data_IF_465400376749
#
_entry.id   IF_465400376749
#
_cell.length_a   1.000
_cell.length_b   1.000
_cell.length_c   1.000
_cell.angle_alpha   90.00
_cell.angle_beta   90.00
_cell.angle_gamma   90.00
#
_symmetry.space_group_name_H-M   'P 1'
#
loop_
_entity.id
_entity.type
_entity.pdbx_description
1 polymer ?
#
# COMPACT_ATOMS: atom_id res chain seq x y z
N UNK A 1 -13.09 -11.37 -17.29
CA UNK A 1 -12.75 -10.23 -16.69
C UNK A 1 -11.60 -9.99 -16.14
N UNK A 2 -10.66 -8.99 -15.97
CA UNK A 2 -9.64 -9.17 -15.19
C UNK A 2 -10.16 -8.27 -13.78
N UNK A 3 -10.03 -9.17 -12.41
CA UNK A 3 -10.32 -8.32 -11.44
C UNK A 3 -8.79 -7.56 -10.69
N UNK A 4 -7.76 -7.40 -11.33
CA UNK A 4 -6.82 -6.51 -11.09
C UNK A 4 -6.32 -5.70 -12.57
N UNK A 5 -7.45 -4.49 -12.67
CA UNK A 5 -6.34 -4.16 -14.10
C UNK A 5 -5.40 -3.30 -14.04
N UNK A 6 -4.57 -3.04 -14.94
CA UNK A 6 -3.44 -2.47 -14.59
C UNK A 6 -3.33 -1.65 -15.78
N UNK A 7 -2.91 -0.16 -15.55
CA UNK A 7 -2.40 0.72 -16.41
C UNK A 7 -1.10 1.77 -15.85
N UNK A 8 -0.72 2.10 -16.86
CA UNK A 8 0.59 2.78 -16.53
C UNK A 8 0.71 4.58 -16.95
N UNK A 9 0.93 5.24 -15.99
CA UNK A 9 0.71 6.54 -16.01
C UNK A 9 2.36 7.34 -15.47
N UNK A 10 2.95 7.30 -16.30
CA UNK A 10 4.67 8.54 -16.47
C UNK A 10 5.74 7.80 -15.05
N UNK A 11 5.81 6.42 -15.13
CA UNK A 11 6.61 5.82 -14.11
C UNK A 11 5.42 5.08 -13.03
N UNK A 12 4.24 5.87 -13.28
CA UNK A 12 3.42 5.14 -12.25
C UNK A 12 2.57 3.92 -12.26
N UNK A 13 2.37 2.70 -11.82
CA UNK A 13 1.65 1.92 -12.16
C UNK A 13 0.59 1.68 -10.96
N UNK A 14 -0.85 2.03 -12.11
CA UNK A 14 -2.33 2.06 -11.15
C UNK A 14 -2.89 0.57 -11.33
N UNK A 15 -2.75 0.00 -10.15
CA UNK A 15 -3.48 -0.86 -9.90
C UNK A 15 -5.01 -0.92 -9.60
N UNK A 16 -6.23 -1.49 -10.10
CA UNK A 16 -7.85 -1.05 -10.12
C UNK A 16 -8.34 -2.62 -9.69
N UNK A 17 -8.82 -2.53 -8.43
CA UNK A 17 -9.58 -3.68 -7.74
C UNK A 17 -10.84 -3.32 -8.58
N UNK A 18 -11.13 -4.67 -9.44
CA UNK A 18 -12.29 -4.63 -10.36
C UNK A 18 -13.35 -6.03 -10.11
N UNK A 19 -14.10 -6.01 -8.67
CA UNK A 19 -14.49 -7.14 -8.98
C UNK A 19 -15.89 -6.50 -8.11
N UNK A 20 -16.58 -6.11 -8.76
CA UNK A 20 -17.84 -5.64 -8.66
C UNK A 20 -19.12 -6.01 -7.75
N UNK A 21 -19.70 -6.40 -6.61
CA UNK A 21 -20.20 -4.59 -6.70
C UNK A 21 -19.42 -4.13 -5.81
N UNK A 22 -18.64 -4.43 -5.05
CA UNK A 22 -17.81 -4.36 -3.66
C UNK A 22 -16.53 -4.13 -4.00
N UNK A 23 -15.39 -4.57 -4.89
CA UNK A 23 -14.55 -5.02 -4.96
C UNK A 23 -14.03 -6.13 -4.19
N UNK A 24 -14.68 -6.54 -3.56
CA UNK A 24 -14.40 -8.04 -2.34
C UNK A 24 -13.41 -8.72 -3.14
N UNK A 25 -12.11 -8.77 -2.12
CA UNK A 25 -10.87 -9.90 -2.52
C UNK A 25 -11.72 -11.35 -2.44
N UNK A 26 -10.78 -12.09 -3.76
CA UNK A 26 -11.28 -13.70 -3.78
C UNK A 26 -9.50 -13.89 -3.70
N UNK A 27 -9.39 -15.52 -3.96
CA UNK A 27 -8.33 -16.06 -3.86
C UNK A 27 -7.76 -15.56 -5.60
N UNK A 28 -8.96 -15.61 -6.41
CA UNK A 28 -8.63 -15.37 -8.12
C UNK A 28 -7.59 -13.74 -8.03
N UNK A 29 -8.48 -12.88 -7.12
CA UNK A 29 -8.37 -11.39 -7.07
C UNK A 29 -6.89 -11.42 -6.23
N UNK A 30 -6.30 -12.39 -5.51
CA UNK A 30 -5.37 -12.21 -4.95
C UNK A 30 -3.84 -12.40 -5.74
N UNK A 31 -4.44 -13.57 -6.81
CA UNK A 31 -3.36 -14.50 -8.02
C UNK A 31 -2.83 -13.18 -8.67
N UNK A 32 -4.03 -12.58 -9.12
CA UNK A 32 -4.23 -11.50 -10.09
C UNK A 32 -3.15 -10.17 -9.48
N UNK A 33 -3.35 -9.92 -8.33
CA UNK A 33 -2.96 -8.44 -7.72
C UNK A 33 -1.29 -9.19 -7.57
N UNK A 34 -0.91 -10.57 -6.85
CA UNK A 34 0.26 -10.91 -6.80
C UNK A 34 1.40 -11.11 -8.10
N UNK A 35 0.90 -11.32 -9.36
CA UNK A 35 1.31 -11.40 -10.33
C UNK A 35 1.77 -9.69 -11.42
N UNK A 36 0.72 -8.81 -10.62
CA UNK A 36 0.38 -7.17 -11.09
C UNK A 36 2.02 -7.06 -10.07
N UNK A 37 2.22 -7.24 -8.92
CA UNK A 37 2.90 -6.68 -7.77
C UNK A 37 4.07 -7.30 -8.62
N UNK A 38 4.71 -8.52 -9.01
CA UNK A 38 5.83 -8.96 -9.69
C UNK A 38 5.79 -8.06 -10.83
N UNK A 39 4.92 -7.85 -11.82
CA UNK A 39 5.41 -7.50 -12.75
C UNK A 39 5.90 -5.70 -13.14
N UNK A 40 4.92 -5.14 -11.97
CA UNK A 40 5.41 -4.07 -11.35
C UNK A 40 6.94 -3.74 -11.02
N UNK A 41 7.33 -4.84 -10.01
CA UNK A 41 8.49 -4.96 -9.50
C UNK A 41 9.96 -5.07 -10.60
N UNK A 42 9.90 -6.07 -11.72
CA UNK A 42 11.06 -6.29 -12.51
C UNK A 42 10.57 -5.19 -13.61
N UNK A 43 9.60 -4.24 -13.88
CA UNK A 43 9.65 -3.24 -14.70
C UNK A 43 10.36 -1.87 -14.35
N UNK A 44 11.54 -1.37 -14.79
CA UNK A 44 11.85 -0.45 -14.53
C UNK A 44 11.97 0.70 -14.88
N UNK A 45 10.42 1.34 -15.84
CA UNK A 45 9.81 2.06 -16.43
C UNK A 45 8.70 2.59 -14.86
N UNK A 46 8.71 1.77 -13.67
CA UNK A 46 7.56 1.97 -13.19
C UNK A 46 8.22 1.99 -11.73
N UNK A 47 7.75 3.42 -11.34
CA UNK A 47 8.56 4.04 -10.04
C UNK A 47 7.71 4.19 -8.25
N UNK A 48 6.71 3.99 -8.95
CA UNK A 48 5.02 4.15 -8.20
C UNK A 48 4.38 3.03 -8.51
N UNK A 49 3.57 2.45 -7.22
CA UNK A 49 2.42 1.48 -7.48
C UNK A 49 1.53 2.41 -6.44
N UNK A 50 0.44 2.12 -7.12
CA UNK A 50 -0.75 3.16 -7.01
C UNK A 50 -2.15 2.00 -7.04
N UNK A 51 -2.64 1.55 -5.68
CA UNK A 51 -3.97 0.47 -5.47
C UNK A 51 -5.30 1.50 -5.58
N UNK A 52 -6.21 0.89 -6.02
CA UNK A 52 -7.56 1.84 -6.11
C UNK A 52 -8.26 0.86 -6.46
N UNK A 53 -10.12 1.33 -5.78
CA UNK A 53 -10.62 0.57 -6.43
C UNK A 53 -11.75 1.22 -7.57
N UNK A 54 -12.18 -0.25 -7.85
CA UNK A 54 -13.26 0.03 -9.39
C UNK A 54 -14.51 1.26 -8.66
N UNK A 55 -14.79 2.02 -9.84
CA UNK A 55 -16.30 2.72 -9.28
C UNK A 55 -15.97 3.43 -7.94
N UNK A 56 -17.19 4.09 -7.56
CA UNK A 56 -17.15 5.39 -6.52
C UNK A 56 -17.31 4.73 -5.35
N UNK A 57 -17.88 3.43 -4.90
CA UNK A 57 -18.45 3.09 -3.44
C UNK A 57 -17.68 2.50 -2.55
N UNK A 58 -16.67 1.65 -3.33
CA UNK A 58 -15.63 1.00 -2.62
C UNK A 58 -14.13 1.03 -3.00
N UNK A 59 -13.35 0.98 -2.22
CA UNK A 59 -11.91 0.67 -2.59
C UNK A 59 -12.02 -0.46 -2.30
N UNK A 60 -12.16 -1.63 -1.49
CA UNK A 60 -12.38 -3.05 -1.14
C UNK A 60 -13.03 -3.04 0.17
N UNK A 61 -13.88 -3.95 0.29
CA UNK A 61 -15.33 -4.07 0.97
C UNK A 61 -14.75 -5.51 2.01
N UNK A 62 -13.35 -6.30 1.33
CA UNK A 62 -12.72 -7.54 2.56
C UNK A 62 -12.72 -8.46 1.49
N UNK A 63 -12.81 -9.67 2.29
CA UNK A 63 -13.08 -10.98 1.51
C UNK A 63 -14.38 -11.14 1.01
N UNK A 64 -14.65 -11.92 0.19
CA UNK A 64 -16.02 -12.73 -0.33
C UNK A 64 -16.78 -13.32 0.88
N UNK A 65 -17.33 -13.05 1.18
CA UNK A 65 -18.60 -13.56 2.69
C UNK A 65 -19.25 -15.21 1.42
N UNK A 66 -19.31 -15.18 0.43
CA UNK A 66 -19.82 -16.08 -0.19
C UNK A 66 -18.59 -17.34 -0.34
N UNK A 67 -17.76 -16.89 -0.89
CA UNK A 67 -16.01 -17.63 -1.20
C UNK A 67 -15.77 -18.40 0.64
N UNK A 68 -16.25 -17.53 1.53
CA UNK A 68 -15.88 -17.88 3.21
C UNK A 68 -17.03 -19.27 3.64
N UNK A 69 -17.97 -18.70 3.20
CA UNK A 69 -19.06 -19.72 3.59
C UNK A 69 -18.75 -21.16 3.25
N UNK A 70 -18.56 -21.11 1.93
CA UNK A 70 -18.61 -22.41 0.98
C UNK A 70 -16.74 -23.20 1.32
N UNK A 71 -15.67 -22.33 2.45
CA UNK A 71 -14.29 -23.04 2.58
C UNK A 71 -14.41 -23.95 3.93
N UNK A 72 -13.69 -25.11 3.48
CA UNK A 72 -13.09 -25.76 4.93
C UNK A 72 -12.14 -24.68 5.86
N UNK A 73 -11.63 -25.47 6.82
CA UNK A 73 -10.39 -24.96 7.18
C UNK A 73 -9.48 -25.01 6.93
N UNK A 74 -8.69 -25.64 6.36
CA UNK A 74 -7.70 -26.18 5.38
C UNK A 74 -7.30 -25.04 4.31
N UNK A 75 -8.25 -24.81 3.50
CA UNK A 75 -8.63 -24.05 2.71
C UNK A 75 -8.20 -22.96 2.91
N UNK A 76 -9.22 -22.24 3.83
CA UNK A 76 -9.08 -20.99 4.59
C UNK A 76 -7.94 -20.69 5.06
N UNK A 77 -7.15 -21.34 5.51
CA UNK A 77 -5.21 -21.35 6.30
C UNK A 77 -4.83 -21.07 5.46
N UNK A 78 -4.85 -21.94 3.67
CA UNK A 78 -3.99 -21.94 2.61
C UNK A 78 -4.15 -19.93 2.30
N UNK A 79 -5.52 -20.00 1.99
CA UNK A 79 -5.91 -18.59 1.19
C UNK A 79 -5.30 -17.46 2.44
N UNK A 80 -5.30 -17.69 3.72
CA UNK A 80 -4.81 -16.20 4.27
C UNK A 80 -3.03 -16.56 4.19
N UNK A 81 -2.74 -17.60 4.35
CA UNK A 81 -1.15 -17.82 4.13
C UNK A 81 -0.92 -17.28 2.89
N UNK A 82 -1.68 -17.37 1.30
CA UNK A 82 -1.04 -16.54 0.14
C UNK A 82 -1.54 -15.41 0.18
N UNK A 83 -2.30 -14.74 0.99
CA UNK A 83 -3.06 -13.35 0.74
C UNK A 83 -2.01 -12.86 1.80
N UNK A 84 -1.48 -13.31 2.62
CA UNK A 84 -0.28 -12.88 3.47
C UNK A 84 0.98 -12.64 2.70
N UNK A 85 1.60 -13.57 1.99
CA UNK A 85 2.42 -13.85 1.22
C UNK A 85 2.72 -12.78 0.26
N UNK A 86 1.15 -12.03 -0.26
CA UNK A 86 1.23 -11.31 -1.38
C UNK A 86 1.08 -10.13 -0.69
N UNK A 87 0.76 -9.75 0.29
CA UNK A 87 0.91 -8.19 0.53
C UNK A 87 2.13 -8.03 1.08
N UNK A 88 2.58 -9.23 2.10
CA UNK A 88 4.25 -8.73 2.22
C UNK A 88 5.52 -8.85 0.83
N UNK A 89 4.91 -9.11 -0.24
CA UNK A 89 5.38 -8.79 -1.22
C UNK A 89 5.05 -7.79 -1.78
N UNK A 90 4.36 -6.70 -1.87
CA UNK A 90 3.68 -5.78 -2.16
C UNK A 90 4.70 -4.89 -1.23
N UNK A 91 4.60 -5.18 0.17
CA UNK A 91 5.26 -4.25 0.74
C UNK A 91 6.69 -4.30 0.99
N UNK A 92 7.58 -5.30 0.60
CA UNK A 92 8.90 -5.23 0.60
C UNK A 92 9.10 -5.18 -1.00
N UNK A 93 8.43 -4.44 -2.21
CA UNK A 93 8.51 -4.03 -2.99
C UNK A 93 9.43 -2.83 -3.29
N UNK A 94 10.96 -2.30 -3.61
CA UNK A 94 11.48 -1.20 -3.05
C UNK A 94 11.05 -0.54 -4.14
N UNK A 95 9.35 0.14 -4.21
CA UNK A 95 8.83 1.10 -4.93
C UNK A 95 7.89 1.53 -4.23
N UNK A 96 7.56 2.68 -4.07
CA UNK A 96 6.72 3.33 -3.37
C UNK A 96 5.03 2.90 -3.73
N UNK A 97 4.52 2.42 -3.14
CA UNK A 97 3.47 1.74 -2.61
C UNK A 97 1.79 2.96 -2.01
N UNK A 98 1.01 3.41 -2.87
CA UNK A 98 0.16 4.34 -2.47
C UNK A 98 -1.40 3.48 -2.49
N UNK A 99 -2.23 3.40 -1.10
CA UNK A 99 -3.20 2.64 -1.06
C UNK A 99 -4.34 4.39 -1.78
N UNK A 100 -4.91 4.54 -2.91
CA UNK A 100 -5.57 5.75 -3.18
C UNK A 100 -7.49 4.90 -2.66
N UNK A 101 -7.62 5.53 -1.12
CA UNK A 101 -9.05 5.04 -0.78
C UNK A 101 -9.64 5.75 -1.69
N UNK A 102 -10.60 5.70 -2.43
CA UNK A 102 -11.71 6.13 -3.03
C UNK A 102 -12.89 5.79 -2.89
N UNK A 103 -13.04 4.92 -1.92
CA UNK A 103 -14.47 4.69 -1.17
C UNK A 103 -14.35 3.28 0.09
N UNK A 104 -15.22 2.86 0.80
CA UNK A 104 -15.06 2.57 1.84
C UNK A 104 -13.90 1.36 1.49
N UNK A 105 -13.19 1.29 2.48
CA UNK A 105 -12.30 0.49 2.88
C UNK A 105 -11.95 -0.57 4.10
N UNK A 106 -12.81 -1.52 3.90
CA UNK A 106 -12.96 -2.16 5.33
C UNK A 106 -12.90 -3.99 5.38
N UNK A 107 -12.53 -4.30 6.66
CA UNK A 107 -12.00 -5.75 6.61
C UNK A 107 -10.94 -5.70 5.99
N UNK A 108 -10.38 -7.31 5.40
CA UNK A 108 -9.44 -7.42 4.23
C UNK A 108 -9.16 -6.15 2.84
N UNK A 109 -10.36 -5.18 2.75
CA UNK A 109 -9.70 -3.89 2.15
C UNK A 109 -9.00 -2.87 3.23
N UNK A 110 -8.94 -3.16 4.00
CA UNK A 110 -8.38 -1.75 5.36
C UNK A 110 -6.83 -3.05 5.45
N UNK A 111 -6.67 -4.25 5.19
CA UNK A 111 -5.93 -5.45 5.64
C UNK A 111 -4.56 -5.13 4.22
N UNK A 112 -5.29 -5.00 2.83
CA UNK A 112 -4.93 -4.80 2.63
C UNK A 112 -3.94 -3.03 1.53
N UNK A 113 -5.01 -1.79 2.25
CA UNK A 113 -4.49 -0.61 2.14
C UNK A 113 -3.27 -0.50 3.26
N UNK A 114 -3.32 -1.20 4.28
CA UNK A 114 -2.38 -1.39 5.46
C UNK A 114 -1.07 -1.73 5.02
N UNK A 115 -0.90 -2.74 4.08
CA UNK A 115 0.24 -3.07 3.19
C UNK A 115 0.76 -2.29 2.24
N UNK A 116 0.49 -1.12 2.24
CA UNK A 116 0.72 0.19 1.40
C UNK A 116 1.48 1.11 2.46
N UNK A 117 2.46 2.06 1.69
CA UNK A 117 3.59 2.39 2.37
C UNK A 117 2.45 3.89 2.82
N UNK A 118 1.98 4.45 1.63
CA UNK A 118 1.61 5.84 2.47
C UNK A 118 -0.52 5.47 1.78
N UNK A 119 -1.49 6.16 2.55
CA UNK A 119 -2.99 6.05 2.05
C UNK A 119 -3.45 7.26 1.90
N UNK A 120 -3.88 7.74 1.08
CA UNK A 120 -4.40 8.98 0.29
C UNK A 120 -5.92 9.03 0.12
N UNK A 121 -6.61 9.37 0.68
CA UNK A 121 -8.57 8.97 1.40
C UNK A 121 -8.98 10.18 0.12
N UNK A 122 -10.13 9.97 -0.35
CA UNK A 122 -10.72 11.08 -1.22
C UNK A 122 -11.71 11.49 0.17
N UNK A 123 -11.96 12.94 0.02
CA UNK A 123 -13.07 13.31 0.86
C UNK A 123 -14.17 13.13 0.88
N UNK A 124 -15.06 12.53 2.12
CA UNK A 124 -15.95 12.56 2.22
C UNK A 124 -16.12 11.12 1.65
N UNK A 125 -15.50 10.50 0.95
CA UNK A 125 -15.53 9.29 0.10
C UNK A 125 -15.87 8.15 0.93
N UNK A 126 -16.13 7.48 2.09
CA UNK A 126 -16.27 6.44 2.82
C UNK A 126 -15.90 6.46 4.10
N UNK A 127 -15.73 4.98 4.69
CA UNK A 127 -14.89 4.93 6.18
C UNK A 127 -14.08 3.50 5.82
N UNK A 128 -13.67 3.03 7.17
CA UNK A 128 -12.25 2.04 7.08
C UNK A 128 -12.40 1.74 8.40
N UNK A 129 -12.25 0.57 8.68
CA UNK A 129 -12.35 -0.23 9.36
C UNK A 129 -12.29 -2.07 10.06
N UNK A 130 -11.84 -2.42 10.85
CA UNK A 130 -11.70 -4.06 10.68
C UNK A 130 -12.97 -4.79 11.74
N UNK A 131 -14.03 -4.73 11.07
CA UNK A 131 -15.14 -5.54 11.67
C UNK A 131 -15.21 -7.01 11.82
N UNK A 132 -14.25 -7.23 11.59
CA UNK A 132 -14.68 -8.46 11.82
C UNK A 132 -14.96 -10.07 13.04
N UNK A 133 -14.92 -8.67 13.92
CA UNK A 133 -15.37 -9.36 15.30
C UNK A 133 -16.98 -9.58 15.31
N UNK A 134 -17.42 -8.72 14.45
CA UNK A 134 -19.03 -8.76 14.17
C UNK A 134 -19.75 -10.20 13.46
N UNK A 135 -18.55 -11.00 12.91
CA UNK A 135 -18.27 -12.35 12.02
C UNK A 135 -17.52 -13.47 13.12
N UNK A 136 -17.37 -13.47 14.15
CA UNK A 136 -16.84 -13.84 15.42
C UNK A 136 -15.17 -14.74 14.88
N UNK A 137 -14.95 -13.61 13.50
CA UNK A 137 -13.51 -14.17 13.18
C UNK A 137 -12.45 -13.05 13.73
N UNK A 138 -10.97 -12.92 13.49
CA UNK A 138 -10.02 -12.08 13.16
C UNK A 138 -9.94 -11.67 11.88
N UNK A 139 -9.13 -10.04 11.70
CA UNK A 139 -8.49 -9.99 10.79
C UNK A 139 -7.71 -10.71 9.76
N UNK A 140 -7.39 -11.36 9.06
CA UNK A 140 -6.72 -13.13 9.27
C UNK A 140 -5.68 -12.77 7.87
N UNK A 141 -5.52 -11.54 7.30
CA UNK A 141 -4.44 -11.06 6.20
C UNK A 141 -3.34 -10.21 6.84
N UNK A 142 -3.28 -9.89 7.91
CA UNK A 142 -2.68 -9.69 8.56
C UNK A 142 -2.89 -8.19 9.24
N UNK A 143 -3.94 -7.37 9.24
CA UNK A 143 -4.79 -6.13 9.52
C UNK A 143 -4.07 -6.28 11.57
N UNK A 144 -3.91 -7.13 12.41
CA UNK A 144 -3.77 -7.61 13.49
C UNK A 144 -2.68 -7.03 13.73
N UNK A 145 -2.11 -7.61 12.69
CA UNK A 145 0.09 -7.32 13.12
C UNK A 145 0.26 -5.85 12.39
N UNK A 146 -0.19 -4.91 11.18
CA UNK A 146 0.36 -4.26 11.04
C UNK A 146 -0.45 -2.77 11.77
N UNK A 147 -1.80 -3.02 11.94
CA UNK A 147 -2.99 -1.90 12.76
C UNK A 147 -2.08 -1.41 14.52
N UNK A 148 -1.12 -3.03 15.17
CA UNK A 148 -1.06 -2.93 15.62
C UNK A 148 0.20 -2.13 15.90
N UNK A 149 1.37 -2.41 14.94
CA UNK A 149 2.62 -1.91 14.88
C UNK A 149 2.07 -0.44 14.44
N UNK A 150 1.19 0.02 13.93
CA UNK A 150 1.02 1.55 13.63
C UNK A 150 0.65 2.01 14.81
N UNK A 151 -0.46 1.62 15.51
CA UNK A 151 -1.20 2.38 16.75
C UNK A 151 -1.23 2.29 18.06
N UNK A 152 0.19 0.78 18.23
CA UNK A 152 0.38 0.64 19.39
C UNK A 152 -0.97 -0.50 19.54
N UNK A 153 -0.45 -1.19 20.85
CA UNK A 153 -1.33 -2.48 21.25
C UNK A 153 -2.56 -2.27 21.72
N UNK A 154 -2.80 -1.52 22.49
CA UNK A 154 -4.16 -0.85 23.28
C UNK A 154 -4.99 -0.39 22.04
N UNK A 155 -4.93 1.05 20.88
CA UNK A 155 -5.67 1.20 19.99
C UNK A 155 -6.11 0.62 19.20
N UNK A 156 -4.88 -0.94 18.51
CA UNK A 156 -5.40 -1.51 17.80
C UNK A 156 -6.62 -2.85 18.34
N UNK A 157 -5.92 -2.95 19.40
CA UNK A 157 -7.06 -3.80 20.05
C UNK A 157 -8.77 -3.33 20.31
N UNK A 158 -8.50 -1.96 20.88
CA UNK A 158 -10.01 -1.39 20.98
C UNK A 158 -10.94 -1.36 19.92
N UNK A 159 -9.65 -0.91 18.10
CA UNK A 159 -10.59 -0.53 17.47
C UNK A 159 -11.11 -2.24 16.79
N UNK A 160 -10.70 -3.08 17.09
CA UNK A 160 -10.82 -4.41 16.65
C UNK A 160 -12.07 -4.97 17.58
N UNK A 161 -11.50 -4.61 19.10
CA UNK A 161 -12.83 -5.20 19.25
C UNK A 161 -14.25 -4.50 18.92
N UNK A 162 -13.91 -3.64 19.22
CA UNK A 162 -15.25 -2.29 18.80
C UNK A 162 -16.26 -2.93 17.30
N UNK A 163 -15.03 -3.36 16.56
CA UNK A 163 -15.62 -3.77 15.10
C UNK A 163 -16.26 -2.63 14.28
N UNK A 164 -16.12 -0.95 14.66
CA UNK A 164 -16.42 -0.01 13.93
C UNK A 164 -15.88 0.77 13.17
N UNK A 165 -16.52 0.91 12.22
CA UNK A 165 -15.90 1.64 10.68
C UNK A 165 -16.08 3.57 10.97
N UNK A 166 -14.56 3.73 11.11
CA UNK A 166 -14.60 5.31 11.20
C UNK A 166 -14.36 6.25 9.65
N UNK A 167 -14.44 7.49 9.76
CA UNK A 167 -14.18 8.65 8.64
C UNK A 167 -12.71 8.02 8.11
N UNK A 168 -12.38 9.34 7.15
CA UNK A 168 -11.42 9.03 7.19
C UNK A 168 -10.71 10.10 7.22
N UNK A 169 -11.54 10.87 8.01
CA UNK A 169 -10.90 12.20 8.91
C UNK A 169 -10.31 11.80 10.31
N UNK A 170 -11.63 10.58 10.88
CA UNK A 170 -10.91 10.47 12.08
C UNK A 170 -9.64 9.06 12.09
N UNK A 171 -9.67 8.59 10.66
CA UNK A 171 -8.25 7.86 10.35
C UNK A 171 -7.05 8.68 10.16
N UNK A 172 -7.09 9.86 9.40
CA UNK A 172 -6.14 10.78 9.35
C UNK A 172 -5.69 11.19 10.89
N UNK A 173 -6.66 11.65 11.67
CA UNK A 173 -6.32 11.87 13.20
C UNK A 173 -5.08 10.54 14.04
N UNK A 174 -5.80 9.49 13.84
CA UNK A 174 -5.22 8.44 14.12
C UNK A 174 -3.74 8.09 13.47
N UNK A 175 -3.35 8.82 12.30
CA UNK A 175 -2.13 8.12 11.50
C UNK A 175 -2.26 7.10 10.50
N UNK A 176 -3.83 6.55 10.29
CA UNK A 176 -3.53 5.34 9.95
C UNK A 176 -4.18 5.87 8.30
N UNK A 177 -4.58 7.14 7.67
CA UNK A 177 -4.92 8.03 6.40
C UNK A 177 -3.71 9.12 6.99
N UNK A 178 -2.57 9.07 5.45
CA UNK A 178 -1.65 10.46 5.36
C UNK A 178 -2.17 11.73 4.78
N UNK A 179 -3.39 11.69 4.07
CA UNK A 179 -3.64 12.80 2.83
C UNK A 179 -4.70 12.24 2.66
N UNK A 180 -6.05 13.25 2.73
CA UNK A 180 -7.08 13.52 2.07
C UNK A 180 -7.57 14.40 1.54
N UNK A 181 -7.51 14.21 -0.03
CA UNK A 181 -7.53 14.43 -1.03
C UNK A 181 -8.96 15.27 -1.88
N UNK A 182 -9.09 15.97 -2.26
CA UNK A 182 -10.41 16.81 -2.79
C UNK A 182 -11.06 15.69 -3.77
N UNK A 183 -12.41 15.54 -3.52
CA UNK A 183 -13.22 14.78 -4.22
C UNK A 183 -13.55 14.43 -5.59
N UNK A 184 -13.53 15.78 -6.19
CA UNK A 184 -13.68 16.01 -8.12
C UNK A 184 -12.35 15.60 -8.20
N UNK A 185 -12.55 14.92 -9.19
CA UNK A 185 -11.21 14.47 -9.95
C UNK A 185 -10.16 13.64 -8.97
N UNK A 186 -10.57 13.05 -7.87
CA UNK A 186 -9.70 12.25 -7.21
C UNK A 186 -9.33 11.15 -7.40
N UNK A 187 -9.05 10.44 -8.85
CA UNK A 187 -7.62 9.52 -8.85
C UNK A 187 -6.50 10.29 -9.74
N UNK A 188 -6.96 11.84 -10.41
CA UNK A 188 -6.26 12.56 -11.39
C UNK A 188 -5.25 13.33 -10.35
N UNK A 189 -5.69 13.55 -8.96
CA UNK A 189 -5.00 14.29 -7.95
C UNK A 189 -3.76 12.93 -7.49
N UNK A 190 -4.24 11.98 -7.46
CA UNK A 190 -3.65 10.64 -6.36
C UNK A 190 -2.27 10.55 -7.78
N UNK A 191 -2.95 10.57 -8.76
CA UNK A 191 -1.71 10.10 -9.79
C UNK A 191 -0.65 11.10 -10.00
N UNK A 192 -1.43 12.57 -10.30
CA UNK A 192 -0.41 13.58 -10.15
C UNK A 192 0.73 13.76 -9.00
N UNK A 193 -0.24 13.26 -7.65
CA UNK A 193 0.70 13.78 -6.63
C UNK A 193 1.98 12.63 -6.90
N UNK A 194 1.51 11.24 -7.59
CA UNK A 194 2.24 10.30 -7.34
C UNK A 194 3.14 10.63 -8.25
N UNK A 195 3.18 10.70 -9.54
CA UNK A 195 4.24 11.31 -10.77
C UNK A 195 5.32 12.13 -9.63
N UNK A 196 5.05 12.81 -8.71
CA UNK A 196 6.04 13.93 -7.90
C UNK A 196 7.40 12.72 -7.34
N UNK A 197 7.08 11.94 -7.41
CA UNK A 197 7.70 10.86 -6.66
C UNK A 197 8.54 10.16 -7.67
N UNK A 198 8.43 10.25 -8.80
CA UNK A 198 9.03 9.34 -10.05
C UNK A 198 10.02 10.66 -10.67
N UNK A 199 11.29 10.25 -11.55
CA UNK A 199 11.82 10.91 -12.03
C UNK A 199 11.25 12.07 -13.35
N UNK A 200 11.56 12.93 -13.41
CA UNK A 200 12.71 13.89 -12.83
C UNK A 200 13.08 14.57 -11.67
N UNK A 201 11.51 14.35 -10.67
CA UNK A 201 11.55 15.09 -9.77
C UNK A 201 12.32 14.55 -8.33
N UNK A 202 11.92 13.21 -8.44
CA UNK A 202 13.06 12.55 -6.91
C UNK A 202 13.37 11.21 -7.81
N UNK A 203 14.78 10.91 -6.69
CA UNK A 203 15.77 9.96 -7.06
C UNK A 203 14.76 8.59 -6.38
N UNK A 204 13.94 7.96 -7.62
CA UNK A 204 12.94 7.11 -7.02
C UNK A 204 14.02 5.79 -6.89
N UNK A 205 14.79 5.60 -6.99
CA UNK A 205 16.15 4.17 -6.71
C UNK A 205 15.74 4.73 -4.85
N UNK A 206 16.39 5.82 -4.35
CA UNK A 206 16.38 6.44 -3.46
C UNK A 206 15.24 6.06 -2.69
N UNK A 207 14.10 6.39 -2.96
CA UNK A 207 12.77 6.00 -2.22
C UNK A 207 12.54 4.66 -2.15
N UNK A 208 12.91 3.76 -2.89
CA UNK A 208 12.94 2.55 -2.83
C UNK A 208 13.98 2.21 -1.62
N UNK A 209 15.21 2.24 -1.56
CA UNK A 209 15.78 1.54 -0.69
C UNK A 209 15.60 2.37 1.03
N UNK A 210 14.86 3.51 1.03
CA UNK A 210 14.44 4.25 2.32
C UNK A 210 13.58 3.15 2.55
N UNK A 211 12.60 3.25 1.58
CA UNK A 211 11.30 2.59 2.14
C UNK A 211 11.93 0.62 2.71
N UNK A 212 12.81 0.15 1.70
CA UNK A 212 13.46 -1.02 2.05
C UNK A 212 14.04 -0.97 3.45
N UNK A 213 14.66 -0.14 4.29
CA UNK A 213 15.24 -0.20 5.23
C UNK A 213 14.45 0.32 6.81
N UNK A 214 13.29 0.97 5.83
CA UNK A 214 12.32 1.28 7.25
C UNK A 214 11.13 -0.49 7.47
N UNK A 215 10.94 -0.71 6.38
CA UNK A 215 10.24 -1.78 6.50
C UNK A 215 10.88 -3.52 7.03
N UNK A 216 12.02 -3.38 6.24
CA UNK A 216 13.02 -4.49 7.03
C UNK A 216 13.81 -4.36 8.46
N UNK A 217 14.04 -3.13 8.85
CA UNK A 217 14.76 -2.91 9.90
C UNK A 217 13.40 -2.67 11.14
N UNK A 218 12.04 -2.49 10.69
CA UNK A 218 11.60 -2.82 11.88
C UNK A 218 11.13 -3.77 12.74
N UNK A 219 11.56 -4.95 12.14
CA UNK A 219 11.57 -6.26 12.68
C UNK A 219 13.21 -6.50 12.59
N UNK A 220 14.43 -5.95 13.15
CA UNK A 220 15.30 -5.92 13.30
C UNK A 220 15.63 -5.38 14.64
N UNK A 221 16.75 -5.89 15.30
CA UNK A 221 17.76 -5.37 16.31
C UNK A 221 18.44 -3.81 15.65
N UNK A 222 18.50 -2.87 16.76
CA UNK A 222 18.79 -1.11 16.37
C UNK A 222 20.57 -1.90 15.74
N UNK A 223 21.43 -2.19 16.24
CA UNK A 223 23.00 -2.65 15.41
C UNK A 223 22.73 -3.48 14.27
N UNK A 224 21.72 -3.98 13.71
CA UNK A 224 21.22 -4.87 12.67
C UNK A 224 20.51 -4.25 11.62
N UNK A 225 19.81 -2.96 12.26
CA UNK A 225 19.48 -2.23 11.24
C UNK A 225 20.15 -0.78 10.73
N UNK A 226 20.84 -0.63 11.70
CA UNK A 226 21.81 0.53 11.14
C UNK A 226 22.95 0.23 10.12
N UNK A 227 23.44 -1.36 9.92
CA UNK A 227 23.98 -2.17 9.43
C UNK A 227 23.90 -2.11 7.92
N UNK A 228 22.41 -2.77 7.83
CA UNK A 228 21.47 -2.15 7.02
C UNK A 228 21.58 -0.96 5.89
N UNK A 229 20.74 0.22 6.74
CA UNK A 229 20.82 1.27 6.40
C UNK A 229 22.37 1.70 5.84
N UNK A 230 23.24 1.21 6.30
CA UNK A 230 24.63 2.18 5.67
C UNK A 230 24.73 1.30 4.40
N UNK A 231 24.76 -0.47 4.57
CA UNK A 231 24.87 -1.02 3.68
C UNK A 231 23.84 -0.28 1.81
N UNK A 232 22.52 0.09 2.35
CA UNK A 232 21.83 1.26 1.55
C UNK A 232 22.32 1.96 0.72
N UNK A 233 22.74 2.41 1.93
CA UNK A 233 23.26 4.31 1.80
C UNK A 233 24.77 4.00 0.80
N UNK A 234 25.59 3.43 1.32
CA UNK A 234 26.63 2.76 0.13
C UNK A 234 26.10 2.88 -1.53
N UNK A 235 25.20 1.62 -1.70
CA UNK A 235 24.25 1.32 -2.97
C UNK A 235 24.10 3.04 -3.08
N UNK A 236 23.54 3.73 -2.68
CA UNK A 236 22.98 4.64 -2.92
C UNK A 236 23.97 5.85 -3.67
N UNK A 237 25.08 5.92 -2.91
CA UNK A 237 25.94 7.04 -3.06
C UNK A 237 26.94 6.67 -4.08
N UNK A 238 27.24 5.18 -4.39
CA UNK A 238 27.87 4.95 -6.06
C UNK A 238 26.60 5.57 -7.46
N UNK A 239 25.71 5.57 -6.92
CA UNK A 239 24.66 6.20 -8.02
C UNK A 239 24.63 7.08 -8.70
N UNK A 240 24.05 7.68 -10.01
CA UNK A 240 23.85 8.53 -10.77
C UNK A 240 23.13 9.66 -10.39
N UNK A 241 21.80 9.27 -9.43
CA UNK A 241 21.42 9.95 -9.05
C UNK A 241 22.07 10.90 -7.48
N UNK A 242 22.69 10.08 -6.91
CA UNK A 242 23.37 11.19 -6.06
C UNK A 242 24.38 12.11 -6.10
N UNK A 243 24.94 11.42 -7.13
CA UNK A 243 26.26 12.38 -7.81
C UNK A 243 25.14 13.62 -8.84
N UNK A 244 24.26 13.47 -9.19
CA UNK A 244 23.36 14.51 -9.57
C UNK A 244 23.22 15.11 -8.43
N UNK A 245 22.15 14.77 -7.43
CA UNK A 245 21.73 15.62 -6.43
C UNK A 245 22.92 16.26 -5.53
N UNK A 246 23.84 15.84 -5.70
CA UNK A 246 24.99 16.97 -5.04
C UNK A 246 25.57 18.13 -5.62
N UNK A 247 25.42 17.71 -7.33
CA UNK A 247 25.63 18.62 -8.51
C UNK A 247 24.58 19.82 -7.61
N UNK A 248 23.23 19.36 -8.41
CA UNK A 248 22.77 20.31 -8.30
C UNK A 248 22.42 21.22 -7.16
N UNK A 249 22.53 20.32 -5.96
CA UNK A 249 23.04 21.49 -4.47
C UNK A 249 23.82 22.52 -4.70
N UNK A 250 24.76 22.12 -4.68
CA UNK A 250 25.78 22.74 -4.46
C UNK A 250 25.89 23.97 -5.94
N UNK A 251 25.38 23.45 -7.08
CA UNK A 251 25.06 24.61 -8.17
C UNK A 251 23.82 25.39 -7.70
N UNK A 252 22.71 25.32 -7.05
CA UNK A 252 21.39 25.97 -6.48
C UNK A 252 20.63 25.31 -7.90
N UNK A 253 20.48 24.80 -8.25
CA UNK A 253 19.40 24.32 -9.18
C UNK A 253 19.24 23.07 -8.88
N UNK A 254 17.71 22.75 -9.30
CA UNK A 254 16.94 21.75 -9.58
C UNK A 254 17.36 20.95 -10.06
N UNK A 255 17.62 19.29 -9.35
CA UNK A 255 18.42 18.11 -9.65
C UNK A 255 17.38 17.25 -10.90
N UNK A 256 17.97 16.61 -11.63
CA UNK A 256 17.27 16.44 -12.57
C UNK A 256 17.47 14.24 -12.38
N UNK A 257 16.61 13.99 -12.18
CA UNK A 257 16.97 12.37 -11.42
C UNK A 257 16.56 11.84 -12.21
N UNK A 258 17.09 10.37 -12.50
CA UNK A 258 16.61 9.37 -13.86
C UNK A 258 16.45 8.15 -12.93
N UNK A 259 16.09 8.31 -11.65
CA UNK A 259 16.05 7.10 -11.04
C UNK A 259 17.48 5.52 -10.77
N UNK A 260 18.38 6.05 -11.50
CA UNK A 260 19.54 4.81 -11.38
C UNK A 260 20.61 5.31 -10.05
#
# INVERSE_FOLDING_TARGET
>A
LSLVDVSRHDGVALFTLNNPPANAYSHELHRELDEAILGARFDSSVHVIVLTGAGERFFCAGADIAMLQGADPEWKYHFCLHANETLLRLEHTPKLVVAALNGHTVGGGLELALAADLRWAKADGGKLGLPEVALGVLPGTGGTARLARMLGRTKAIELMADGTNMSFEAARELGLVNEILPADDFLTAVLDKAKGYCPPHKAAGAVGLMKRSVVSGLDMGLPEHLALERELQQRLFTGEDAAEGLAAFNEKRPPEFTGR
#
